data_IF_001176987569
#
_entry.id   IF_001176987569
#
_cell.length_a   1.000
_cell.length_b   1.000
_cell.length_c   1.000
_cell.angle_alpha   90.00
_cell.angle_beta   90.00
_cell.angle_gamma   90.00
#
_symmetry.space_group_name_H-M   'P 1'
#
loop_
_entity.id
_entity.type
_entity.pdbx_description
1 polymer ?
#
# COMPACT_ATOMS: atom_id res chain seq x y z
N UNK A 1 1.26 -22.99 -3.04
CA UNK A 1 0.49 -22.41 -3.80
C UNK A 1 -0.20 -21.82 -2.14
N UNK A 2 -0.64 -20.18 -2.48
CA UNK A 2 -1.32 -19.34 -1.27
C UNK A 2 -2.80 -19.25 -1.69
N UNK A 3 -3.25 -19.76 -0.69
CA UNK A 3 -5.14 -19.89 -1.45
C UNK A 3 -5.68 -19.34 -0.18
N UNK A 4 -5.08 -18.31 0.73
CA UNK A 4 -6.03 -17.57 1.19
C UNK A 4 -5.39 -16.02 1.07
N UNK A 5 -6.05 -15.02 0.77
CA UNK A 5 -6.57 -13.77 0.67
C UNK A 5 -6.83 -12.83 1.76
N UNK A 6 -6.15 -12.32 2.42
CA UNK A 6 -6.54 -11.12 3.21
C UNK A 6 -6.55 -9.86 2.85
N UNK A 7 -8.22 -9.16 3.84
CA UNK A 7 -8.05 -8.05 3.23
C UNK A 7 -7.69 -6.91 4.45
N UNK A 8 -6.77 -6.17 4.37
CA UNK A 8 -5.99 -4.90 5.34
C UNK A 8 -6.79 -3.92 4.80
N UNK A 9 -7.26 -3.30 6.14
CA UNK A 9 -7.85 -1.76 5.38
C UNK A 9 -6.63 -0.68 6.23
N UNK A 10 -5.96 0.04 5.40
CA UNK A 10 -5.28 1.25 5.87
C UNK A 10 -6.03 2.68 6.30
N UNK A 11 -5.66 3.13 7.54
CA UNK A 11 -6.45 4.18 7.80
C UNK A 11 -7.33 3.93 9.38
N UNK A 12 -7.56 2.71 9.81
CA UNK A 12 -8.60 2.41 10.89
C UNK A 12 -8.02 2.60 12.37
N UNK A 13 -6.67 3.00 12.47
CA UNK A 13 -5.84 4.06 13.70
C UNK A 13 -4.49 3.38 14.27
N UNK A 14 -3.96 2.43 13.25
CA UNK A 14 -2.85 1.51 13.09
C UNK A 14 -2.06 2.17 12.59
N UNK A 15 -0.72 2.08 13.07
CA UNK A 15 1.17 2.66 12.51
C UNK A 15 0.98 2.07 11.16
N UNK A 16 1.80 2.87 10.32
CA UNK A 16 2.50 2.14 9.12
C UNK A 16 3.26 0.47 9.34
N UNK A 17 4.24 0.82 10.81
CA UNK A 17 5.29 -0.28 11.40
C UNK A 17 4.16 -1.16 11.82
N UNK A 18 2.73 -1.43 12.84
CA UNK A 18 2.01 -2.10 13.02
C UNK A 18 1.40 -2.84 11.30
N UNK A 19 1.03 -1.90 10.60
CA UNK A 19 0.36 -2.61 9.35
C UNK A 19 1.62 -3.65 8.39
N UNK A 20 2.78 -2.96 8.33
CA UNK A 20 3.97 -3.77 7.88
C UNK A 20 3.73 -5.55 8.41
N UNK A 21 3.99 -5.04 9.99
CA UNK A 21 3.85 -6.43 10.77
C UNK A 21 2.94 -7.25 10.42
N UNK A 22 1.70 -6.90 10.53
CA UNK A 22 0.85 -7.73 10.28
C UNK A 22 0.89 -8.47 8.85
N UNK A 23 1.00 -7.81 7.71
CA UNK A 23 1.37 -7.89 6.13
C UNK A 23 2.85 -9.08 6.39
N UNK A 24 3.90 -8.60 6.72
CA UNK A 24 4.87 -9.91 6.81
C UNK A 24 4.38 -11.24 7.65
N UNK A 25 3.34 -10.81 9.00
CA UNK A 25 3.06 -12.21 9.45
C UNK A 25 1.99 -12.79 8.54
N UNK A 26 1.43 -11.83 7.88
CA UNK A 26 0.12 -12.88 6.72
C UNK A 26 1.11 -13.58 5.55
N UNK A 27 1.73 -12.96 5.21
CA UNK A 27 2.94 -13.34 4.29
C UNK A 27 3.37 -14.38 4.64
N UNK A 28 4.01 -14.88 5.92
CA UNK A 28 4.55 -15.68 6.63
C UNK A 28 3.64 -17.35 7.00
N UNK A 29 2.75 -16.88 6.88
CA UNK A 29 1.81 -18.05 6.87
C UNK A 29 1.19 -18.51 5.93
N UNK A 30 1.32 -17.74 4.68
CA UNK A 30 0.99 -18.01 3.51
C UNK A 30 -0.15 -17.66 2.99
N UNK A 31 -0.55 -16.62 3.32
CA UNK A 31 -1.90 -15.58 3.16
C UNK A 31 -1.15 -14.74 1.77
N UNK A 32 -1.72 -14.24 1.07
CA UNK A 32 -1.81 -12.42 0.34
C UNK A 32 -2.31 -11.64 0.89
N UNK A 33 -1.61 -10.71 0.89
CA UNK A 33 -2.03 -9.54 1.62
C UNK A 33 -2.73 -8.19 0.32
N UNK A 34 -4.08 -8.28 0.77
CA UNK A 34 -4.86 -7.22 -0.01
C UNK A 34 -4.78 -5.55 0.08
N UNK A 35 -4.80 -4.60 0.24
CA UNK A 35 -4.84 -3.80 0.92
C UNK A 35 -6.10 -2.50 0.16
N UNK A 36 -6.44 -1.94 1.28
CA UNK A 36 -7.88 -1.07 1.09
C UNK A 36 -7.57 0.33 1.55
N UNK A 37 -8.26 1.22 1.35
CA UNK A 37 -8.10 2.65 2.24
C UNK A 37 -9.15 2.78 2.58
N UNK A 38 -9.10 3.30 4.04
CA UNK A 38 -10.50 3.02 4.53
C UNK A 38 -11.02 4.79 4.05
N UNK A 39 -12.15 4.52 3.53
CA UNK A 39 -12.98 5.29 3.02
C UNK A 39 -14.33 5.72 3.60
N UNK A 40 -14.31 6.75 4.28
CA UNK A 40 -15.53 6.95 5.17
C UNK A 40 -17.04 7.27 4.59
N UNK A 41 -18.07 6.24 4.20
CA UNK A 41 -19.32 5.99 4.59
C UNK A 41 -20.72 7.07 4.61
N UNK A 42 -21.15 8.17 4.05
CA UNK A 42 -22.23 8.87 4.67
C UNK A 42 -23.38 8.39 5.61
N UNK A 43 -23.39 8.68 6.90
CA UNK A 43 -24.33 8.10 8.02
C UNK A 43 -24.07 6.96 8.15
N UNK A 44 -22.36 6.48 7.81
CA UNK A 44 -21.56 5.36 8.89
C UNK A 44 -21.60 5.80 10.38
N UNK A 45 -21.37 4.95 10.72
CA UNK A 45 -20.73 5.47 12.75
C UNK A 45 -19.38 5.77 12.25
N UNK A 46 -18.30 5.82 11.26
CA UNK A 46 -17.17 6.24 10.92
C UNK A 46 -17.54 7.43 10.07
N UNK A 47 -18.92 7.90 9.76
CA UNK A 47 -18.32 8.98 8.69
C UNK A 47 -17.29 10.24 8.59
N UNK A 48 -17.46 10.41 10.19
CA UNK A 48 -16.26 12.00 10.66
C UNK A 48 -14.96 11.25 10.31
N UNK A 49 -14.45 10.08 10.56
CA UNK A 49 -13.02 9.50 10.04
C UNK A 49 -12.45 9.94 8.21
N UNK A 50 -11.52 10.23 9.12
CA UNK A 50 -10.55 11.05 7.75
C UNK A 50 -10.17 9.32 6.97
N UNK A 51 -9.82 9.61 5.84
CA UNK A 51 -8.83 8.55 5.06
C UNK A 51 -7.73 8.88 5.17
N UNK A 52 -6.92 8.04 5.51
CA UNK A 52 -5.45 7.94 5.58
C UNK A 52 -4.79 9.00 4.63
N UNK A 53 -3.59 9.50 5.14
CA UNK A 53 -3.22 10.26 4.15
C UNK A 53 -2.31 9.92 2.95
N UNK A 54 -2.44 10.28 1.69
CA UNK A 54 -2.31 9.77 0.56
C UNK A 54 -0.64 8.93 0.39
N UNK A 55 0.59 9.88 1.40
CA UNK A 55 1.45 9.46 1.37
C UNK A 55 1.81 7.83 2.26
N UNK A 56 1.00 7.77 3.22
CA UNK A 56 0.73 7.19 4.39
C UNK A 56 0.62 5.96 3.30
N UNK A 57 -0.76 6.00 2.83
CA UNK A 57 -0.68 4.79 1.66
C UNK A 57 0.19 3.92 0.54
N UNK A 58 1.10 4.77 0.26
CA UNK A 58 1.81 4.21 -0.76
C UNK A 58 2.81 3.88 0.00
N UNK A 59 3.40 4.56 1.25
CA UNK A 59 4.60 3.81 1.92
C UNK A 59 3.93 2.50 2.35
N UNK A 60 2.71 2.05 2.28
CA UNK A 60 2.11 0.89 3.35
C UNK A 60 1.85 0.02 1.69
N UNK A 61 1.83 0.56 0.56
CA UNK A 61 1.84 -0.17 -0.86
C UNK A 61 3.29 -0.62 -1.24
N UNK A 62 4.11 0.07 -1.08
CA UNK A 62 5.43 0.34 -1.44
C UNK A 62 5.91 -1.10 -0.46
N UNK A 63 5.94 -1.05 0.98
CA UNK A 63 6.34 -2.05 1.67
C UNK A 63 5.86 -3.46 2.07
N UNK A 64 4.58 -3.17 1.57
CA UNK A 64 3.57 -4.47 1.23
C UNK A 64 4.85 -5.43 -0.24
N UNK A 65 4.57 -4.69 -1.49
CA UNK A 65 5.51 -5.27 -2.40
C UNK A 65 6.98 -5.52 -2.18
N UNK A 66 7.66 -5.11 -1.17
CA UNK A 66 9.34 -5.26 -0.87
C UNK A 66 8.77 -6.47 0.10
N UNK A 67 8.04 -6.94 0.82
CA UNK A 67 7.74 -8.05 1.83
C UNK A 67 7.31 -9.20 0.80
N UNK A 68 6.55 -8.95 -0.45
CA UNK A 68 5.80 -9.88 -0.50
C UNK A 68 6.69 -10.60 -1.93
N UNK A 69 7.27 -9.66 -2.69
CA UNK A 69 8.41 -10.32 -3.85
C UNK A 69 9.50 -9.61 -4.12
N UNK A 70 10.09 -9.15 -3.01
CA UNK A 70 11.64 -8.95 -3.06
C UNK A 70 12.21 -9.63 -1.24
N UNK A 71 11.03 -9.95 -1.07
CA UNK A 71 11.08 -10.94 0.37
C UNK A 71 12.09 -9.98 1.75
N UNK A 72 11.89 -8.36 1.70
CA UNK A 72 12.58 -8.16 2.71
C UNK A 72 11.91 -7.86 3.58
N UNK A 73 12.67 -8.05 4.83
CA UNK A 73 11.60 -8.84 6.43
C UNK A 73 11.20 -6.69 7.08
N UNK A 74 10.57 -7.11 7.59
CA UNK A 74 9.73 -5.86 8.55
C UNK A 74 11.24 -5.62 9.56
N UNK A 75 11.94 -6.18 9.84
CA UNK A 75 13.48 -5.59 10.37
C UNK A 75 14.43 -5.08 9.83
N UNK A 76 14.44 -4.85 8.49
CA UNK A 76 15.16 -4.50 7.33
C UNK A 76 14.71 -3.01 7.22
N UNK A 77 13.51 -2.65 7.94
CA UNK A 77 13.03 -1.25 8.06
C UNK A 77 13.41 -0.26 8.78
N UNK A 78 13.19 1.12 8.82
CA UNK A 78 13.39 1.70 10.13
C UNK A 78 12.18 2.93 10.11
N UNK A 79 11.27 2.68 11.36
CA UNK A 79 10.38 3.70 11.76
C UNK A 79 11.08 4.70 12.43
N UNK A 80 10.24 5.71 12.40
CA UNK A 80 10.20 7.27 13.36
C UNK A 80 9.69 6.59 14.85
N UNK A 81 9.25 7.48 15.58
CA UNK A 81 9.18 7.37 17.10
C UNK A 81 7.33 7.18 16.81
N UNK A 82 6.36 7.50 15.89
CA UNK A 82 5.41 7.85 15.92
C UNK A 82 4.90 6.79 14.77
N UNK A 83 5.55 5.44 14.22
CA UNK A 83 5.58 4.62 13.43
C UNK A 83 5.25 4.25 12.14
N UNK A 84 6.06 6.00 11.49
CA UNK A 84 5.72 6.07 9.96
C UNK A 84 6.79 5.69 9.48
N UNK A 85 7.26 4.75 8.70
CA UNK A 85 8.36 4.20 7.68
C UNK A 85 9.39 5.50 7.23
N UNK A 86 10.66 5.20 7.44
CA UNK A 86 11.51 6.26 7.13
C UNK A 86 12.52 5.91 6.35
N UNK A 87 12.95 4.56 6.12
CA UNK A 87 14.08 3.72 5.89
C UNK A 87 13.17 2.60 5.19
N UNK A 88 13.31 1.75 3.98
CA UNK A 88 12.56 0.48 3.63
C UNK A 88 13.40 -0.40 3.65
N UNK A 89 14.88 -0.76 4.15
CA UNK A 89 16.02 -1.85 3.83
C UNK A 89 16.48 -1.89 2.61
N UNK A 90 16.75 -1.21 1.46
CA UNK A 90 17.08 -1.40 0.76
C UNK A 90 17.40 0.53 -0.41
N UNK A 91 18.87 0.60 -0.50
CA UNK A 91 19.51 1.87 -1.22
C UNK A 91 18.57 2.51 -1.80
N UNK A 92 18.82 3.77 -1.92
CA UNK A 92 17.72 4.83 -2.73
C UNK A 92 17.03 4.62 -4.24
N UNK A 93 18.33 4.20 -5.07
CA UNK A 93 18.48 3.71 -6.20
C UNK A 93 17.49 2.40 -6.52
N UNK A 94 17.51 1.47 -5.70
CA UNK A 94 16.34 0.15 -5.92
C UNK A 94 15.23 0.99 -5.38
N UNK A 95 14.93 1.18 -4.42
CA UNK A 95 13.35 1.80 -4.39
C UNK A 95 13.14 2.83 -5.22
N UNK A 96 13.55 3.46 -5.89
CA UNK A 96 13.50 4.50 -6.91
C UNK A 96 13.03 3.69 -8.36
N UNK A 97 13.65 2.37 -8.37
CA UNK A 97 13.74 1.65 -9.60
C UNK A 97 12.40 0.62 -9.44
N UNK A 98 11.77 0.41 -8.42
CA UNK A 98 10.58 -0.31 -7.93
C UNK A 98 9.31 0.88 -8.31
N UNK A 99 10.05 2.04 -7.60
CA UNK A 99 8.31 2.86 -7.64
C UNK A 99 8.49 3.03 -9.07
N UNK A 100 9.14 3.75 -10.09
CA UNK A 100 9.02 3.72 -11.66
C UNK A 100 8.91 2.41 -11.96
N UNK A 101 8.41 1.34 -11.53
CA UNK A 101 7.36 0.35 -11.86
C UNK A 101 6.10 0.83 -12.58
N UNK A 102 5.72 1.30 -11.05
CA UNK A 102 4.39 1.62 -10.94
C UNK A 102 3.37 0.10 -10.23
N UNK A 103 3.98 -1.21 -10.42
CA UNK A 103 3.34 -2.41 -10.27
C UNK A 103 3.17 -1.87 -8.28
N UNK A 104 3.84 -1.52 -7.41
CA UNK A 104 3.49 -1.44 -6.19
C UNK A 104 2.23 -0.89 -5.52
N UNK A 105 1.67 0.42 -6.59
CA UNK A 105 0.69 1.17 -6.61
C UNK A 105 -0.69 0.86 -7.18
N UNK A 106 -0.41 -0.62 -7.89
CA UNK A 106 -1.64 -1.27 -8.58
C UNK A 106 -2.25 -1.76 -7.31
N UNK A 107 -3.90 -1.66 -8.43
CA UNK A 107 -4.82 -2.54 -7.21
C UNK A 107 -4.38 -4.03 -7.20
N UNK A 108 -4.31 -4.35 -6.16
CA UNK A 108 -4.54 -6.26 -6.15
C UNK A 108 -5.79 -6.31 -5.77
N UNK A 109 -5.36 -8.19 -5.94
CA UNK A 109 -7.15 -8.54 -5.98
C UNK A 109 -6.52 -10.23 -6.33
N UNK A 110 -7.92 -10.65 -6.70
CA UNK A 110 -8.03 -12.10 -7.37
C UNK A 110 -6.93 -12.44 -8.28
N UNK A 111 -6.31 -13.31 -8.28
CA UNK A 111 -5.59 -13.67 -9.54
C UNK A 111 -6.52 -14.44 -10.57
N UNK A 112 -6.14 -14.11 -11.83
CA UNK A 112 -6.85 -15.32 -12.81
C UNK A 112 -5.99 -16.48 -13.01
N UNK A 113 -6.57 -17.01 -14.20
CA UNK A 113 -5.81 -18.24 -14.56
C UNK A 113 -4.38 -18.10 -15.36
N UNK A 114 -4.10 -17.10 -15.09
CA UNK A 114 -2.66 -16.75 -15.52
C UNK A 114 -1.81 -16.51 -14.02
N UNK A 115 -1.99 -16.04 -13.08
CA UNK A 115 -1.77 -15.74 -11.89
C UNK A 115 -1.88 -13.96 -12.23
N UNK A 116 -2.34 -13.64 -12.63
CA UNK A 116 -2.31 -11.96 -13.31
C UNK A 116 -3.16 -11.51 -12.38
N UNK A 117 -3.43 -10.47 -11.44
CA UNK A 117 -4.39 -9.63 -10.98
C UNK A 117 -5.54 -9.31 -12.25
N UNK A 118 -6.74 -10.10 -11.56
CA UNK A 118 -7.60 -10.00 -12.53
C UNK A 118 -9.00 -8.88 -11.97
N UNK A 119 -8.68 -8.19 -11.04
CA UNK A 119 -9.60 -7.06 -9.89
C UNK A 119 -8.99 -5.70 -10.59
N UNK A 120 -10.01 -5.13 -11.17
CA UNK A 120 -10.31 -3.73 -11.87
C UNK A 120 -10.91 -2.53 -11.27
N UNK A 121 -11.29 -2.89 -10.48
CA UNK A 121 -12.11 -1.76 -9.25
C UNK A 121 -11.66 -1.19 -8.26
N UNK A 122 -11.02 -0.26 -8.44
CA UNK A 122 -10.13 0.71 -7.46
C UNK A 122 -10.70 1.74 -6.66
N UNK A 123 -12.18 2.05 -7.26
CA UNK A 123 -12.82 3.32 -6.40
C UNK A 123 -13.83 2.57 -5.11
N UNK A 124 -13.01 1.50 -4.79
CA UNK A 124 -14.08 0.97 -3.37
C UNK A 124 -12.98 1.62 -2.06
N UNK A 125 -11.97 2.28 -2.49
CA UNK A 125 -11.39 2.86 -1.94
C UNK A 125 -11.02 4.65 -1.97
N UNK A 126 -11.61 5.23 -2.99
CA UNK A 126 -11.81 6.53 -3.08
C UNK A 126 -12.51 7.10 -4.49
N UNK A 127 -12.81 8.44 -4.36
CA UNK A 127 -13.87 8.80 -5.08
C UNK A 127 -12.45 8.99 -6.65
N UNK A 128 -13.17 8.76 -7.53
CA UNK A 128 -11.92 9.06 -9.32
C UNK A 128 -11.46 10.78 -8.89
N UNK A 129 -10.02 10.59 -9.20
CA UNK A 129 -9.02 12.13 -8.66
C UNK A 129 -8.26 12.12 -8.93
N UNK A 130 -7.03 12.87 -9.20
CA UNK A 130 -5.61 13.07 -9.78
C UNK A 130 -4.98 11.80 -8.47
N UNK A 131 -5.28 11.90 -7.39
CA UNK A 131 -4.66 10.79 -6.61
C UNK A 131 -5.87 9.55 -6.17
N UNK A 132 -5.16 8.66 -6.34
CA UNK A 132 -5.48 7.36 -6.63
C UNK A 132 -4.81 6.78 -5.79
N UNK A 133 -5.67 5.88 -4.67
CA UNK A 133 -5.24 4.91 -3.43
C UNK A 133 -4.58 3.19 -4.43
N UNK A 134 -5.40 3.63 -5.20
CA UNK A 134 -5.43 2.37 -6.28
C UNK A 134 -5.39 2.49 -7.52
N UNK A 135 -4.13 2.10 -8.32
CA UNK A 135 -4.57 2.00 -9.95
C UNK A 135 -4.77 1.37 -10.62
N UNK A 136 -6.17 1.04 -10.92
CA UNK A 136 -6.36 -0.42 -12.18
C UNK A 136 -5.85 -0.38 -13.23
N UNK A 137 -4.43 0.19 -13.61
CA UNK A 137 -3.92 -0.04 -15.26
C UNK A 137 -2.27 0.39 -14.26
N UNK A 138 -1.13 0.43 -14.86
CA UNK A 138 0.72 1.04 -14.14
C UNK A 138 0.26 1.68 -14.33
N UNK A 139 0.66 3.04 -14.13
CA UNK A 139 0.56 4.36 -13.55
C UNK A 139 1.82 4.75 -14.72
N UNK A 140 0.65 5.88 -15.04
CA UNK A 140 1.86 6.96 -16.15
C UNK A 140 3.04 7.92 -15.73
N UNK A 141 3.80 8.22 -16.67
CA UNK A 141 4.52 9.62 -16.06
C UNK A 141 4.09 10.90 -14.76
N UNK A 142 2.83 10.92 -15.47
CA UNK A 142 2.32 12.00 -14.55
C UNK A 142 2.27 11.13 -13.05
N UNK A 143 1.27 10.46 -12.89
CA UNK A 143 1.08 9.79 -11.81
C UNK A 143 2.12 8.95 -11.14
N UNK A 144 3.52 8.52 -11.89
CA UNK A 144 4.96 8.33 -11.21
C UNK A 144 5.33 9.29 -10.50
N UNK A 145 5.69 10.81 -11.19
CA UNK A 145 6.14 12.02 -10.33
C UNK A 145 5.32 12.38 -9.61
N UNK A 146 4.07 12.23 -9.63
CA UNK A 146 2.93 12.59 -8.04
C UNK A 146 3.25 11.29 -7.06
N UNK A 147 3.45 10.19 -7.25
CA UNK A 147 3.86 9.26 -6.51
C UNK A 147 5.19 9.52 -5.53
N UNK A 148 6.02 9.89 -6.65
CA UNK A 148 7.97 10.04 -6.19
C UNK A 148 7.73 11.46 -5.37
N UNK A 149 7.14 12.02 -5.68
CA UNK A 149 7.00 13.76 -5.17
C UNK A 149 6.38 13.49 -3.33
N UNK A 150 5.69 12.58 -2.92
CA UNK A 150 4.69 12.41 -1.85
C UNK A 150 5.12 11.22 -0.94
N UNK A 151 5.20 10.60 -1.25
CA UNK A 151 6.21 8.78 -0.70
C UNK A 151 6.90 9.02 0.26
N UNK A 152 7.87 10.26 0.15
CA UNK A 152 8.64 10.16 1.17
C UNK A 152 8.37 11.47 2.26
N UNK A 153 6.80 11.87 1.84
CA UNK A 153 6.18 13.24 2.72
C UNK A 153 5.54 12.61 3.93
N UNK A 154 6.04 12.75 5.23
CA UNK A 154 5.22 12.49 6.64
C UNK A 154 4.36 13.80 6.89
N UNK A 155 2.87 13.14 6.62
CA UNK A 155 2.19 14.07 7.26
C UNK A 155 1.49 14.33 8.47
N UNK A 156 1.36 15.23 8.80
CA UNK A 156 0.87 15.00 10.36
C UNK A 156 -0.29 13.75 10.71
N UNK A 157 -0.73 12.99 11.79
CA UNK A 157 -1.42 12.00 11.72
C UNK A 157 -3.17 12.35 12.16
#
# INVERSE_FOLDING_TARGET
ERNVGIHLMVGMGETEQEMVSIMERSWNIGAVNHLFSFFAEPGSKLENRKQPPWPTYLRVQLARYLIEEKAILSSDMAFNKDGHIIDFGLPEDDIMEIINLGIPFMTGGCLDNNGAVACNRPFGNCLPGEKQWNYPYPPDEEELDLIQSHIFTIGPN
#
